data_IF_722691253650
#
_entry.id   IF_722691253650
#
_cell.length_a   1.000
_cell.length_b   1.000
_cell.length_c   1.000
_cell.angle_alpha   90.00
_cell.angle_beta   90.00
_cell.angle_gamma   90.00
#
_symmetry.space_group_name_H-M   'P 1'
#
loop_
_entity.id
_entity.type
_entity.pdbx_description
1 polymer ?
#
# COMPACT_ATOMS: atom_id res chain seq x y z
N UNK A 1 -21.39 -14.42 -26.98
CA UNK A 1 -20.60 -15.68 -26.34
C UNK A 1 -19.29 -15.68 -27.49
N UNK A 2 -18.30 -14.55 -26.50
CA UNK A 2 -17.14 -14.55 -27.10
C UNK A 2 -16.13 -15.59 -26.45
N UNK A 3 -15.73 -16.65 -27.23
CA UNK A 3 -15.02 -17.03 -26.97
C UNK A 3 -13.47 -16.51 -26.40
N UNK A 4 -13.39 -16.56 -25.65
CA UNK A 4 -12.13 -15.99 -24.54
C UNK A 4 -10.42 -16.54 -25.23
N UNK A 5 -10.07 -17.18 -26.23
CA UNK A 5 -9.01 -17.33 -26.02
C UNK A 5 -7.71 -16.05 -25.58
N UNK A 6 -7.59 -16.28 -24.35
CA UNK A 6 -6.28 -16.06 -24.15
C UNK A 6 -4.97 -16.83 -24.67
N UNK A 7 -4.77 -16.85 -25.50
CA UNK A 7 -3.21 -17.49 -26.27
C UNK A 7 -2.35 -18.53 -24.70
N UNK A 8 -2.76 -19.93 -24.83
CA UNK A 8 -2.18 -20.43 -23.93
C UNK A 8 -0.51 -19.87 -23.33
N UNK A 9 -0.64 -19.28 -22.62
CA UNK A 9 1.17 -18.84 -22.03
C UNK A 9 1.87 -19.99 -21.99
N UNK A 10 2.79 -19.73 -22.51
CA UNK A 10 4.24 -20.70 -23.13
C UNK A 10 4.46 -20.71 -21.86
N UNK A 11 4.98 -22.23 -21.66
CA UNK A 11 5.36 -22.99 -20.07
C UNK A 11 6.51 -22.13 -19.20
N UNK A 12 7.79 -21.16 -19.85
CA UNK A 12 8.54 -20.59 -19.83
C UNK A 12 7.90 -19.48 -18.86
N UNK A 13 6.58 -18.63 -19.16
CA UNK A 13 5.95 -17.43 -18.62
C UNK A 13 5.36 -17.96 -17.04
N UNK A 14 4.97 -19.39 -17.33
CA UNK A 14 4.17 -19.91 -15.85
C UNK A 14 5.69 -19.78 -14.83
N UNK A 15 6.79 -20.61 -15.40
CA UNK A 15 7.81 -20.68 -14.28
C UNK A 15 8.50 -19.47 -13.79
N UNK A 16 8.43 -18.26 -14.72
CA UNK A 16 8.76 -16.47 -14.47
C UNK A 16 7.83 -16.94 -13.13
N UNK A 17 6.44 -16.71 -13.45
CA UNK A 17 5.41 -16.58 -12.48
C UNK A 17 5.95 -17.04 -11.01
N UNK A 18 6.02 -18.39 -11.13
CA UNK A 18 6.28 -19.19 -9.62
C UNK A 18 7.52 -18.48 -9.24
N UNK A 19 8.53 -17.97 -9.93
CA UNK A 19 9.68 -17.59 -9.35
C UNK A 19 9.67 -16.28 -8.55
N UNK A 20 8.36 -15.57 -9.20
CA UNK A 20 8.03 -14.03 -8.27
C UNK A 20 7.75 -14.48 -6.78
N UNK A 21 6.63 -15.13 -7.00
CA UNK A 21 6.15 -15.73 -5.86
C UNK A 21 7.31 -16.37 -4.58
N UNK A 22 8.25 -17.25 -5.41
CA UNK A 22 9.49 -17.45 -4.38
C UNK A 22 10.21 -16.62 -3.90
N UNK A 23 10.37 -15.65 -4.33
CA UNK A 23 11.24 -14.29 -4.83
C UNK A 23 10.22 -13.71 -3.31
N UNK A 24 8.88 -13.57 -3.25
CA UNK A 24 8.11 -12.73 -2.51
C UNK A 24 8.15 -13.60 -0.46
N UNK A 25 8.29 -14.89 -0.82
CA UNK A 25 8.32 -15.59 0.32
C UNK A 25 10.05 -15.54 0.80
N UNK A 26 11.15 -15.49 0.12
CA UNK A 26 12.56 -15.26 -0.24
C UNK A 26 12.36 -13.85 1.36
N UNK A 27 11.42 -12.74 0.21
CA UNK A 27 11.43 -11.56 1.03
C UNK A 27 10.58 -11.08 2.68
N UNK A 28 9.74 -12.35 2.79
CA UNK A 28 9.54 -12.45 4.07
C UNK A 28 10.19 -13.04 5.22
N UNK A 29 10.77 -14.34 4.68
CA UNK A 29 12.09 -14.55 5.37
C UNK A 29 13.42 -13.81 5.87
N UNK A 30 13.52 -12.86 5.13
CA UNK A 30 14.47 -11.84 5.16
C UNK A 30 14.21 -10.74 6.04
N UNK A 31 12.75 -10.49 6.00
CA UNK A 31 12.18 -9.48 6.58
C UNK A 31 11.48 -10.15 8.65
N UNK A 32 11.94 -11.40 8.77
CA UNK A 32 11.70 -11.64 9.79
C UNK A 32 11.68 -11.28 11.16
N UNK A 33 12.46 -10.60 11.08
CA UNK A 33 13.55 -9.76 12.16
C UNK A 33 12.55 -8.47 12.59
N UNK A 34 11.61 -8.19 11.41
CA UNK A 34 11.12 -6.92 11.77
C UNK A 34 9.60 -6.94 11.78
N UNK A 35 9.07 -7.20 12.65
CA UNK A 35 7.83 -7.59 12.65
C UNK A 35 6.68 -7.11 11.40
N UNK A 36 6.53 -5.73 12.04
CA UNK A 36 5.79 -4.70 11.06
C UNK A 36 6.45 -4.93 9.61
N UNK A 37 7.75 -5.00 9.42
CA UNK A 37 8.20 -5.34 7.76
C UNK A 37 7.46 -6.73 7.06
N UNK A 38 7.98 -7.76 8.08
CA UNK A 38 7.46 -9.08 8.12
C UNK A 38 5.87 -9.33 7.35
N UNK A 39 4.60 -8.72 8.22
CA UNK A 39 3.53 -9.20 7.93
C UNK A 39 3.23 -7.91 6.85
N UNK A 40 3.75 -6.31 6.09
CA UNK A 40 4.05 -6.01 5.14
C UNK A 40 4.59 -6.38 4.23
N UNK A 41 5.29 -7.62 4.30
CA UNK A 41 5.81 -8.77 2.91
C UNK A 41 5.31 -9.53 2.72
N UNK A 42 4.40 -10.32 3.84
CA UNK A 42 3.14 -11.29 3.43
C UNK A 42 2.61 -10.86 2.74
N UNK A 43 1.61 -9.48 3.18
CA UNK A 43 0.84 -9.16 2.07
C UNK A 43 1.17 -8.92 0.32
N UNK A 44 2.69 -8.04 0.67
CA UNK A 44 2.71 -8.65 -0.88
C UNK A 44 3.17 -9.41 -1.48
N UNK A 45 3.95 -10.40 -0.71
CA UNK A 45 3.89 -11.91 -1.51
C UNK A 45 2.26 -12.33 -1.72
N UNK A 46 1.33 -12.20 -0.92
CA UNK A 46 0.06 -12.46 -0.89
C UNK A 46 -0.46 -12.01 -2.58
N UNK A 47 -0.19 -10.13 -3.03
CA UNK A 47 -0.99 -9.49 -4.23
C UNK A 47 0.13 -10.58 -5.42
N UNK A 48 1.58 -10.60 -5.36
CA UNK A 48 2.03 -11.42 -5.95
C UNK A 48 1.39 -13.08 -6.41
N UNK A 49 1.30 -13.46 -5.33
CA UNK A 49 0.38 -14.90 -5.51
C UNK A 49 -0.54 -14.63 -6.33
N UNK A 50 -1.82 -13.90 -5.85
CA UNK A 50 -2.85 -13.24 -6.35
C UNK A 50 -2.99 -13.12 -7.97
N UNK A 51 -1.82 -12.42 -8.51
CA UNK A 51 -1.58 -11.89 -9.61
C UNK A 51 -1.01 -13.09 -10.45
N UNK A 52 -0.49 -14.33 -10.17
CA UNK A 52 0.53 -15.24 -10.37
C UNK A 52 -0.84 -16.32 -10.57
N UNK A 53 -1.83 -16.60 -9.96
CA UNK A 53 -2.95 -17.52 -9.97
C UNK A 53 -3.99 -17.37 -10.66
N UNK A 54 -4.26 -15.99 -10.62
CA UNK A 54 -5.31 -15.25 -11.52
C UNK A 54 -5.14 -14.89 -12.95
N UNK A 55 -3.48 -14.56 -13.60
CA UNK A 55 -3.53 -14.20 -14.36
C UNK A 55 -2.71 -15.19 -15.11
N UNK A 56 -1.90 -16.03 -14.83
CA UNK A 56 -0.52 -17.64 -15.42
C UNK A 56 -1.06 -18.72 -15.04
N UNK A 57 -1.63 -19.02 -14.16
CA UNK A 57 -2.01 -20.47 -13.59
C UNK A 57 -3.41 -20.72 -13.85
N UNK A 58 -4.23 -19.93 -13.25
CA UNK A 58 -5.68 -20.66 -13.05
C UNK A 58 -6.44 -19.72 -14.60
N UNK A 59 -5.96 -18.95 -15.43
CA UNK A 59 -6.57 -18.72 -16.59
C UNK A 59 -8.17 -18.69 -17.13
N UNK A 60 -8.28 -20.24 -16.92
CA UNK A 60 -9.49 -21.11 -17.81
C UNK A 60 -10.90 -20.57 -16.00
N UNK A 61 -10.38 -20.03 -15.03
CA UNK A 61 -11.42 -20.18 -13.94
C UNK A 61 -11.87 -19.04 -13.56
N UNK A 62 -11.98 -17.60 -14.26
CA UNK A 62 -12.31 -16.42 -14.82
C UNK A 62 -12.04 -15.38 -13.25
N UNK A 63 -10.30 -16.09 -12.89
CA UNK A 63 -10.27 -15.04 -11.44
C UNK A 63 -8.97 -14.22 -12.31
N UNK A 64 -8.57 -13.80 -13.69
CA UNK A 64 -7.98 -12.77 -14.02
C UNK A 64 -9.64 -11.27 -14.20
N UNK A 65 -9.07 -10.24 -14.71
CA UNK A 65 -9.95 -8.99 -14.71
C UNK A 65 -10.40 -9.00 -16.06
N UNK A 66 -12.04 -8.81 -15.82
CA UNK A 66 -12.90 -9.02 -17.29
C UNK A 66 -12.74 -8.30 -18.11
N UNK A 67 -11.44 -7.23 -18.28
CA UNK A 67 -10.71 -6.37 -19.32
C UNK A 67 -10.05 -7.27 -20.50
N UNK A 68 -10.01 -7.13 -21.50
CA UNK A 68 -8.87 -8.12 -22.04
C UNK A 68 -8.09 -7.09 -23.37
N UNK A 69 -8.26 -6.04 -23.08
CA UNK A 69 -7.71 -5.29 -24.63
C UNK A 69 -6.10 -5.06 -24.37
N UNK A 70 -5.51 -5.07 -23.30
CA UNK A 70 -4.12 -5.72 -23.33
C UNK A 70 -3.39 -6.94 -22.77
N UNK A 71 -4.05 -7.65 -23.03
CA UNK A 71 -3.85 -9.20 -22.19
C UNK A 71 -3.28 -9.99 -23.46
N UNK A 72 -2.40 -9.44 -24.35
CA UNK A 72 -1.69 -10.31 -24.93
C UNK A 72 -0.68 -10.60 -24.08
N UNK A 73 0.24 -12.13 -24.38
CA UNK A 73 1.26 -13.14 -24.22
C UNK A 73 2.12 -11.51 -24.10
N UNK A 74 2.62 -11.05 -24.97
CA UNK A 74 3.89 -10.37 -25.17
C UNK A 74 3.88 -9.13 -23.96
N UNK A 75 2.67 -8.34 -23.83
CA UNK A 75 2.19 -7.03 -23.19
C UNK A 75 3.07 -7.66 -21.23
N UNK A 76 1.96 -9.09 -21.45
CA UNK A 76 2.07 -9.40 -19.83
C UNK A 76 3.25 -10.52 -19.60
N UNK A 77 3.48 -11.04 -20.60
CA UNK A 77 5.01 -11.37 -20.06
C UNK A 77 6.07 -10.05 -19.61
N UNK A 78 6.41 -9.18 -20.34
CA UNK A 78 7.12 -7.85 -20.60
C UNK A 78 6.45 -7.34 -19.09
N UNK A 79 5.03 -7.15 -18.49
CA UNK A 79 4.75 -6.88 -17.14
C UNK A 79 5.57 -7.51 -16.15
N UNK A 80 5.04 -9.17 -16.32
CA UNK A 80 6.03 -9.84 -15.57
C UNK A 80 7.51 -9.60 -15.26
N UNK A 81 8.21 -9.36 -16.35
CA UNK A 81 9.58 -9.17 -16.16
C UNK A 81 9.58 -8.25 -15.31
N UNK A 82 9.32 -7.21 -15.46
CA UNK A 82 9.43 -5.89 -14.92
C UNK A 82 9.02 -6.41 -13.35
N UNK A 83 7.91 -6.73 -12.96
CA UNK A 83 7.76 -7.14 -11.53
C UNK A 83 9.02 -8.03 -11.24
N UNK A 84 9.60 -8.91 -11.76
CA UNK A 84 10.56 -9.94 -11.67
C UNK A 84 11.82 -9.25 -11.67
N UNK A 85 12.44 -8.59 -12.04
CA UNK A 85 13.71 -7.93 -12.22
C UNK A 85 13.63 -6.72 -10.89
N UNK A 86 12.65 -5.94 -10.40
CA UNK A 86 11.84 -5.28 -9.21
C UNK A 86 12.68 -6.25 -8.08
N UNK A 87 11.85 -7.00 -8.21
CA UNK A 87 11.56 -7.67 -6.61
C UNK A 87 13.02 -8.50 -7.04
N UNK A 88 13.21 -9.14 -7.76
CA UNK A 88 14.98 -9.55 -7.48
C UNK A 88 15.85 -8.89 -7.29
N UNK A 89 15.91 -7.55 -7.42
CA UNK A 89 17.00 -6.44 -7.12
C UNK A 89 16.68 -5.93 -5.82
N UNK A 90 15.51 -6.03 -5.44
CA UNK A 90 15.05 -5.59 -4.11
C UNK A 90 15.47 -7.05 -2.82
N UNK A 91 15.25 -7.94 -3.62
CA UNK A 91 16.16 -9.00 -2.70
C UNK A 91 17.10 -9.70 -2.91
N UNK A 92 18.23 -9.19 -3.65
CA UNK A 92 19.63 -9.52 -3.77
C UNK A 92 19.90 -8.25 -3.07
N UNK A 93 19.73 -7.17 -2.42
CA UNK A 93 20.77 -6.05 -2.08
C UNK A 93 19.61 -5.55 -0.81
N UNK A 94 18.54 -6.77 -0.72
CA UNK A 94 18.00 -6.38 0.70
C UNK A 94 19.08 -6.50 1.93
N UNK A 95 18.65 -5.42 2.77
CA UNK A 95 19.62 -5.19 3.89
C UNK A 95 19.75 -6.28 5.03
N UNK A 96 20.96 -7.12 5.01
CA UNK A 96 21.89 -8.09 5.52
C UNK A 96 21.28 -7.96 7.07
N UNK A 97 21.63 -7.09 7.76
CA UNK A 97 21.32 -6.47 9.29
C UNK A 97 19.89 -6.19 9.61
N UNK A 98 18.94 -6.21 10.15
CA UNK A 98 18.00 -5.26 10.71
C UNK A 98 18.29 -5.10 12.10
N UNK A 99 18.50 -4.01 12.39
CA UNK A 99 18.57 -4.35 13.53
C UNK A 99 17.21 -3.97 14.37
N UNK A 100 16.85 -4.53 15.37
CA UNK A 100 15.97 -5.08 16.33
C UNK A 100 14.85 -3.70 16.37
N UNK A 101 13.30 -4.05 16.48
CA UNK A 101 12.27 -3.20 16.74
C UNK A 101 12.71 -1.55 16.52
N UNK A 102 11.43 -0.97 15.90
CA UNK A 102 11.22 0.43 15.52
C UNK A 102 10.84 0.73 17.21
N UNK A 103 11.97 0.91 18.10
CA UNK A 103 11.43 1.70 19.60
C UNK A 103 10.81 3.24 19.46
N UNK A 104 9.98 3.76 18.74
CA UNK A 104 10.09 5.01 19.06
C UNK A 104 9.55 5.38 20.21
N UNK A 105 9.87 6.27 21.12
CA UNK A 105 9.56 7.05 22.42
C UNK A 105 8.80 7.95 22.52
N UNK A 106 7.49 7.88 22.59
CA UNK A 106 6.75 8.95 22.72
C UNK A 106 7.29 10.05 23.57
N UNK A 107 6.45 11.12 22.98
CA UNK A 107 7.35 12.66 23.71
C UNK A 107 5.78 12.92 24.28
N UNK A 108 5.84 13.51 25.55
CA UNK A 108 3.99 13.51 26.61
C UNK A 108 4.21 15.11 25.88
N UNK A 109 3.19 15.44 25.17
CA UNK A 109 2.14 16.34 25.24
C UNK A 109 0.38 16.62 24.68
N UNK A 110 -0.39 16.73 25.95
CA UNK A 110 -1.57 16.58 26.01
C UNK A 110 -2.30 17.41 24.83
N UNK A 111 -1.88 18.88 24.65
CA UNK A 111 -2.54 19.49 24.02
C UNK A 111 -2.90 19.11 22.15
N UNK A 112 -1.14 18.93 22.36
CA UNK A 112 -1.04 18.40 20.47
C UNK A 112 -1.85 17.31 20.60
N UNK A 113 -1.72 16.28 21.52
CA UNK A 113 -2.56 14.89 21.83
C UNK A 113 -3.98 15.28 21.48
N UNK A 114 -4.55 15.79 22.00
CA UNK A 114 -6.01 16.22 22.04
C UNK A 114 -6.14 16.99 21.01
N UNK A 115 -5.90 17.83 20.12
CA UNK A 115 -5.61 18.73 19.03
C UNK A 115 -5.74 17.33 18.10
N UNK A 116 -4.66 16.71 17.71
CA UNK A 116 -4.99 15.63 16.68
C UNK A 116 -5.86 14.58 17.20
N UNK A 117 -6.28 14.35 17.99
CA UNK A 117 -7.81 13.70 18.85
C UNK A 117 -9.23 13.69 18.28
N UNK A 118 -9.26 15.54 18.22
CA UNK A 118 -10.09 15.77 17.50
C UNK A 118 -10.16 16.17 15.84
N UNK A 119 -9.04 15.97 15.52
CA UNK A 119 -8.88 16.24 13.92
C UNK A 119 -9.14 14.53 13.35
N UNK A 120 -9.27 13.53 14.20
CA UNK A 120 -9.15 12.19 14.01
C UNK A 120 -10.33 12.24 14.06
N UNK A 121 -11.14 12.29 14.84
CA UNK A 121 -12.63 12.30 15.43
C UNK A 121 -13.38 12.78 14.25
N UNK A 122 -12.76 14.37 14.00
CA UNK A 122 -13.99 14.90 12.52
C UNK A 122 -13.49 14.31 11.41
N UNK A 123 -12.07 13.61 11.13
CA UNK A 123 -12.12 12.59 9.64
C UNK A 123 -12.71 11.21 10.08
N UNK A 124 -13.41 10.62 10.89
CA UNK A 124 -14.14 9.45 11.13
C UNK A 124 -15.29 9.88 10.76
N UNK A 125 -15.90 11.06 11.29
CA UNK A 125 -17.04 11.50 11.20
C UNK A 125 -17.42 12.11 9.64
N UNK A 126 -16.46 12.63 8.99
CA UNK A 126 -16.86 13.40 7.86
C UNK A 126 -15.58 12.83 6.34
N UNK A 127 -14.94 12.01 7.06
CA UNK A 127 -14.29 11.85 5.85
C UNK A 127 -14.52 10.41 4.89
N UNK A 128 -15.74 9.89 5.28
CA UNK A 128 -16.36 8.89 4.64
C UNK A 128 -17.73 9.13 4.20
N UNK A 129 -18.01 9.07 2.75
CA UNK A 129 -19.38 9.18 1.78
C UNK A 129 -20.32 8.02 2.46
N UNK A 130 -21.37 8.69 2.62
CA UNK A 130 -22.16 7.48 3.64
C UNK A 130 -23.67 7.65 2.01
N UNK A 131 -23.32 8.16 1.29
CA UNK A 131 -24.73 8.07 0.38
C UNK A 131 -24.82 7.04 -0.15
N UNK A 132 -26.56 6.58 -0.45
CA UNK A 132 -26.76 5.41 -1.36
C UNK A 132 -26.41 5.00 -2.41
N UNK A 133 -25.60 3.74 -2.92
CA UNK A 133 -24.60 3.25 -4.17
C UNK A 133 -26.36 3.60 -5.32
N UNK A 134 -25.51 3.83 -6.46
CA UNK A 134 -25.84 2.39 -7.91
C UNK A 134 -24.60 1.97 -8.82
N UNK A 135 -23.44 2.53 -8.29
CA UNK A 135 -22.12 2.08 -8.83
C UNK A 135 -21.25 1.59 -8.16
N UNK A 136 -19.38 0.92 -8.49
CA UNK A 136 -18.90 -0.04 -7.80
C UNK A 136 -17.25 1.32 -7.27
N UNK A 137 -17.33 2.17 -6.74
CA UNK A 137 -16.43 3.12 -5.82
C UNK A 137 -16.56 3.07 -4.06
N UNK A 138 -15.01 3.00 -4.16
CA UNK A 138 -15.06 2.81 -2.48
C UNK A 138 -15.17 4.35 -2.12
N UNK A 139 -15.41 4.08 -0.82
CA UNK A 139 -16.55 5.95 -0.42
C UNK A 139 -15.55 6.27 0.71
N UNK A 140 -13.87 5.88 -0.03
CA UNK A 140 -12.86 6.66 1.01
C UNK A 140 -12.27 8.33 0.74
N UNK A 141 -12.37 9.10 1.60
CA UNK A 141 -12.03 10.15 1.19
C UNK A 141 -9.92 10.17 1.65
N UNK A 142 -9.55 11.10 0.77
CA UNK A 142 -7.94 10.92 0.80
C UNK A 142 -7.69 11.66 2.25
N UNK A 143 -8.38 12.17 2.87
CA UNK A 143 -8.19 12.55 4.32
C UNK A 143 -8.32 11.97 4.82
N UNK A 144 -9.22 10.47 4.57
CA UNK A 144 -9.35 9.10 5.37
C UNK A 144 -7.99 8.24 4.90
N UNK A 145 -7.70 8.35 3.78
CA UNK A 145 -6.24 7.64 3.52
C UNK A 145 -5.01 8.36 4.28
N UNK A 146 -4.74 9.42 4.51
CA UNK A 146 -4.07 10.09 5.09
C UNK A 146 -3.52 10.24 6.98
N UNK A 147 -5.17 9.75 7.18
CA UNK A 147 -5.10 9.54 8.87
C UNK A 147 -3.88 8.70 9.62
N UNK A 148 -3.39 7.60 8.55
CA UNK A 148 -2.44 6.98 9.26
C UNK A 148 -1.07 8.01 9.83
N UNK A 149 -0.69 9.42 8.97
CA UNK A 149 0.09 10.09 9.59
C UNK A 149 -0.48 10.42 11.15
N UNK A 150 -1.54 11.15 10.85
CA UNK A 150 -2.19 11.36 12.17
C UNK A 150 -2.19 11.05 13.48
N UNK A 151 -2.67 9.57 13.06
CA UNK A 151 -2.54 8.43 14.17
C UNK A 151 -1.43 7.91 14.62
N UNK A 152 0.23 8.33 13.94
CA UNK A 152 1.32 8.27 14.29
C UNK A 152 1.65 9.17 15.05
N UNK A 153 1.73 10.30 15.04
CA UNK A 153 1.24 11.69 15.55
C UNK A 153 0.73 11.71 16.98
N UNK A 154 -0.49 11.28 16.89
CA UNK A 154 -0.92 10.87 18.31
C UNK A 154 -0.54 9.80 19.04
N UNK A 155 0.10 8.73 18.65
CA UNK A 155 1.14 7.82 19.39
C UNK A 155 2.26 8.12 19.51
N UNK A 156 2.95 9.45 18.75
CA UNK A 156 4.45 9.88 19.43
C UNK A 156 3.78 10.88 20.23
N UNK A 157 2.84 11.96 20.60
CA UNK A 157 2.33 12.80 21.63
C UNK A 157 1.91 12.15 22.46
N UNK A 158 0.98 10.60 22.64
CA UNK A 158 0.45 10.25 23.91
C UNK A 158 1.28 10.35 25.03
N UNK A 159 2.77 10.06 24.55
CA UNK A 159 3.62 9.84 26.17
C UNK A 159 3.46 8.42 26.22
N UNK A 160 3.91 8.14 27.64
CA UNK A 160 3.58 6.61 28.50
C UNK A 160 2.28 6.55 28.66
N UNK A 161 1.45 7.20 28.65
CA UNK A 161 -0.13 7.43 29.63
C UNK A 161 -0.94 5.95 28.85
N UNK A 162 -1.59 4.94 29.64
CA UNK A 162 -2.43 3.75 29.29
C UNK A 162 -3.42 4.33 28.75
N UNK A 163 -4.02 5.69 29.29
CA UNK A 163 -5.65 5.93 28.77
C UNK A 163 -5.43 7.00 27.46
N UNK A 164 -4.46 7.56 26.66
CA UNK A 164 -4.40 7.93 25.67
C UNK A 164 -3.82 6.82 24.75
N UNK A 165 -2.92 5.97 25.23
CA UNK A 165 -3.18 4.55 23.92
C UNK A 165 -4.06 3.80 24.12
N UNK A 166 -4.83 3.96 24.62
CA UNK A 166 -6.33 3.12 24.61
C UNK A 166 -7.10 3.89 24.23
N UNK A 167 -7.57 5.11 24.12
CA UNK A 167 -8.18 5.94 23.39
C UNK A 167 -7.85 5.89 21.11
N UNK A 168 -6.28 5.79 21.01
CA UNK A 168 -5.69 5.87 20.13
C UNK A 168 -6.37 4.51 19.74
N UNK A 169 -6.17 3.37 20.24
CA UNK A 169 -6.57 2.19 19.80
C UNK A 169 -7.80 1.67 19.56
N UNK A 170 -8.85 2.37 20.52
CA UNK A 170 -10.01 2.68 20.29
C UNK A 170 -10.61 2.98 18.78
N UNK A 171 -10.42 4.42 18.42
CA UNK A 171 -10.08 4.97 17.53
C UNK A 171 -9.78 4.32 16.31
N UNK A 172 -8.34 4.15 16.27
CA UNK A 172 -8.16 2.73 14.99
C UNK A 172 -8.55 2.04 14.77
N UNK A 173 -9.28 0.87 15.89
CA UNK A 173 -10.37 0.01 15.75
C UNK A 173 -11.65 0.39 15.22
N UNK A 174 -12.47 1.72 15.36
CA UNK A 174 -13.51 1.85 15.00
C UNK A 174 -13.19 2.63 13.10
N UNK A 175 -12.17 2.93 12.92
CA UNK A 175 -11.84 3.46 10.90
C UNK A 175 -11.58 2.10 10.63
N UNK A 176 -11.09 1.13 11.25
CA UNK A 176 -10.97 -0.53 10.76
C UNK A 176 -12.13 -0.53 10.30
N UNK A 177 -13.12 -0.96 11.49
CA UNK A 177 -14.24 -1.39 10.96
C UNK A 177 -15.08 -0.36 10.32
N UNK A 178 -15.12 0.60 10.07
CA UNK A 178 -16.23 1.76 9.46
C UNK A 178 -15.13 1.59 7.54
N UNK A 179 -14.05 1.51 7.62
CA UNK A 179 -13.01 1.14 6.43
C UNK A 179 -13.66 -0.16 5.86
N UNK A 180 -14.29 -1.51 5.95
CA UNK A 180 -14.35 -2.38 6.04
C UNK A 180 -15.85 -2.42 5.60
N UNK A 181 -16.65 -1.99 6.36
CA UNK A 181 -17.47 -1.77 6.07
C UNK A 181 -18.82 -1.40 5.16
N UNK A 182 -17.79 0.39 4.48
CA UNK A 182 -17.59 0.89 3.55
C UNK A 182 -16.68 -0.03 2.00
N UNK A 183 -16.05 -0.89 2.53
CA UNK A 183 -15.19 -1.32 1.32
C UNK A 183 -13.90 -1.32 0.84
N UNK A 184 -13.61 -0.14 1.93
CA UNK A 184 -12.15 0.04 2.38
C UNK A 184 -11.30 -1.43 2.64
N UNK A 185 -10.16 -1.81 2.07
CA UNK A 185 -9.12 -3.01 2.34
C UNK A 185 -8.01 -2.63 2.84
N UNK A 186 -7.17 -1.35 1.93
CA UNK A 186 -5.96 -1.17 1.95
C UNK A 186 -5.63 -0.58 3.17
N UNK A 187 -6.34 0.39 3.33
CA UNK A 187 -5.88 1.52 4.24
C UNK A 187 -6.84 1.29 5.79
N UNK A 188 -7.74 0.10 6.18
CA UNK A 188 -7.45 -1.12 7.35
C UNK A 188 -6.03 -1.66 7.91
N UNK A 189 -5.48 -2.33 6.41
CA UNK A 189 -4.07 -2.53 6.51
C UNK A 189 -2.87 -1.82 7.10
N UNK A 190 -3.15 -0.26 6.97
CA UNK A 190 -2.22 0.30 6.80
C UNK A 190 -2.25 0.65 8.44
N UNK A 191 -3.51 1.01 8.97
CA UNK A 191 -3.56 1.26 10.28
C UNK A 191 -3.15 0.02 11.23
N UNK A 192 -3.98 -1.20 10.56
CA UNK A 192 -3.18 -2.60 11.49
C UNK A 192 -1.66 -2.37 11.68
N UNK A 193 -1.15 -2.04 10.60
CA UNK A 193 0.80 -2.15 10.28
C UNK A 193 0.78 -1.19 11.14
N UNK A 194 0.06 0.07 11.38
CA UNK A 194 0.50 1.03 12.54
C UNK A 194 0.13 0.45 13.62
N UNK A 195 -1.08 0.16 14.35
CA UNK A 195 -0.82 -0.76 15.46
C UNK A 195 0.20 -1.83 15.57
N UNK A 196 0.18 -2.06 14.69
CA UNK A 196 1.78 -3.14 15.40
C UNK A 196 2.72 -2.96 15.12
N UNK A 197 3.52 -1.85 14.45
CA UNK A 197 4.19 -0.56 14.51
C UNK A 197 4.48 0.00 16.23
N UNK A 198 3.33 0.01 16.47
CA UNK A 198 3.55 0.99 17.90
C UNK A 198 2.49 0.62 18.42
N UNK A 199 1.36 0.83 18.74
CA UNK A 199 0.76 0.42 20.40
C UNK A 199 1.14 -0.99 20.78
N UNK A 200 1.20 -2.38 19.52
CA UNK A 200 1.37 -3.47 19.79
C UNK A 200 3.03 -3.99 19.51
N UNK A 201 3.55 -3.01 19.49
CA UNK A 201 4.78 -3.07 19.22
C UNK A 201 5.58 -4.20 20.20
N UNK A 202 6.07 -5.39 19.85
CA UNK A 202 7.18 -5.89 21.31
C UNK A 202 6.02 -6.76 21.73
N UNK A 203 5.12 -6.48 21.73
CA UNK A 203 3.77 -7.98 21.78
C UNK A 203 3.35 -8.85 20.97
N UNK A 204 3.65 -8.40 19.80
CA UNK A 204 3.22 -9.96 19.19
C UNK A 204 4.08 -10.37 18.45
N UNK A 205 4.10 -12.08 18.40
CA UNK A 205 5.27 -12.78 18.57
C UNK A 205 5.10 -13.17 16.61
N UNK A 206 6.18 -13.55 16.03
CA UNK A 206 6.59 -14.05 14.51
C UNK A 206 5.21 -15.22 14.19
N UNK A 207 5.02 -15.96 15.02
CA UNK A 207 3.96 -17.38 15.14
C UNK A 207 2.52 -16.38 15.20
N UNK A 208 2.81 -15.68 16.24
CA UNK A 208 1.13 -14.64 16.06
C UNK A 208 0.69 -14.05 14.76
N UNK A 209 2.09 -13.13 13.94
CA UNK A 209 1.74 -11.95 12.95
C UNK A 209 1.55 -13.14 11.97
N UNK A 210 2.32 -14.26 11.65
CA UNK A 210 1.87 -15.45 10.34
C UNK A 210 0.51 -16.04 10.34
N UNK A 211 -0.14 -15.91 11.76
CA UNK A 211 -1.36 -17.05 11.97
C UNK A 211 -2.23 -15.32 11.75
N UNK A 212 -1.93 -14.35 12.18
CA UNK A 212 -2.88 -13.29 11.87
C UNK A 212 -3.21 -12.46 10.56
N UNK A 213 -1.68 -12.39 10.01
CA UNK A 213 -2.12 -12.67 8.55
C UNK A 213 -2.88 -13.79 7.83
N UNK A 214 -2.61 -14.61 7.77
CA UNK A 214 -4.03 -15.81 7.06
C UNK A 214 -5.01 -15.18 7.22
N UNK A 215 -5.26 -15.40 8.75
CA UNK A 215 -6.62 -14.93 9.14
C UNK A 215 -7.13 -13.93 8.25
N UNK A 216 -6.04 -12.44 8.50
CA UNK A 216 -6.48 -11.07 8.03
C UNK A 216 -6.41 -11.33 6.58
N UNK A 217 -6.02 -12.08 5.76
CA UNK A 217 -6.21 -12.82 4.18
C UNK A 217 -7.50 -13.09 4.14
N UNK A 218 -7.50 -14.05 5.02
CA UNK A 218 -9.09 -14.80 5.15
C UNK A 218 -10.52 -13.41 5.04
N UNK A 219 -10.23 -12.52 6.17
CA UNK A 219 -11.08 -11.44 6.79
C UNK A 219 -10.75 -10.33 5.49
N UNK A 220 -10.24 -10.21 5.05
CA UNK A 220 -9.82 -8.98 3.53
C UNK A 220 -10.88 -9.89 2.67
N UNK A 221 -10.31 -11.11 2.19
CA UNK A 221 -11.59 -11.67 1.44
C UNK A 221 -12.68 -12.27 1.69
N UNK A 222 -13.47 -12.07 2.25
CA UNK A 222 -14.49 -12.24 3.32
C UNK A 222 -15.24 -10.45 3.15
N UNK A 223 -14.65 -9.68 3.25
CA UNK A 223 -14.92 -8.29 2.72
C UNK A 223 -15.40 -7.85 1.47
N UNK A 224 -14.62 -9.02 0.74
CA UNK A 224 -14.65 -8.49 -0.94
C UNK A 224 -16.04 -9.33 -1.14
N UNK A 225 -16.47 -10.48 -0.74
CA UNK A 225 -17.46 -11.06 -1.05
C UNK A 225 -18.89 -10.16 -0.77
N UNK A 226 -18.44 -9.86 0.88
CA UNK A 226 -19.85 -8.71 1.19
C UNK A 226 -20.18 -8.35 0.64
N UNK A 227 -19.43 -7.52 0.12
CA UNK A 227 -20.33 -6.61 -0.60
C UNK A 227 -21.11 -6.61 -2.07
N UNK A 228 -21.27 -7.90 -2.55
CA UNK A 228 -21.71 -8.06 -3.73
C UNK A 228 -23.18 -9.44 -3.32
N UNK A 229 -23.21 -9.16 -1.82
CA UNK A 229 -24.46 -9.86 -1.47
C UNK A 229 -25.76 -9.31 -0.33
N UNK A 230 -26.56 -9.37 -0.74
CA UNK A 230 -27.66 -8.94 -0.08
C UNK A 230 -28.31 -9.69 1.08
N UNK A 231 -27.83 -11.07 1.14
CA UNK A 231 -27.53 -11.82 2.53
C UNK A 231 -26.42 -12.71 2.84
N UNK A 232 -25.36 -12.33 3.88
CA UNK A 232 -24.31 -13.18 3.72
C UNK A 232 -24.13 -14.54 4.48
N UNK A 233 -23.92 -15.51 3.49
CA UNK A 233 -23.84 -16.62 4.13
C UNK A 233 -22.56 -17.12 4.06
N UNK A 234 -21.80 -17.27 5.22
CA UNK A 234 -20.42 -17.88 5.50
C UNK A 234 -19.68 -18.79 4.94
N UNK A 235 -20.49 -19.70 4.88
CA UNK A 235 -20.18 -21.42 4.51
C UNK A 235 -20.26 -20.89 2.64
N UNK A 236 -21.26 -20.27 2.30
CA UNK A 236 -21.21 -19.75 0.59
C UNK A 236 -20.10 -19.05 0.37
N UNK A 237 -20.09 -18.48 1.43
CA UNK A 237 -19.00 -17.10 1.35
C UNK A 237 -17.46 -17.78 1.07
N UNK A 238 -17.09 -18.82 1.83
CA UNK A 238 -16.20 -19.82 2.47
C UNK A 238 -15.68 -20.52 0.86
N UNK A 239 -16.92 -21.38 0.76
CA UNK A 239 -16.78 -21.87 -0.81
C UNK A 239 -16.24 -21.28 -1.72
N UNK A 240 -16.79 -20.19 -1.77
CA UNK A 240 -16.20 -19.15 -3.05
C UNK A 240 -15.14 -19.04 -3.01
N UNK A 241 -15.00 -18.96 -1.87
CA UNK A 241 -13.18 -18.26 -1.77
C UNK A 241 -12.07 -19.47 -2.33
N UNK A 242 -12.26 -20.50 -1.39
CA UNK A 242 -11.93 -21.27 -2.19
C UNK A 242 -12.28 -22.03 -3.74
N UNK A 243 -13.33 -22.29 -3.89
CA UNK A 243 -13.16 -21.95 -5.77
C UNK A 243 -12.57 -21.00 -6.41
N UNK A 244 -11.98 -19.55 -5.64
CA UNK A 244 -11.63 -18.85 -6.33
C UNK A 244 -9.88 -18.88 -5.82
N UNK A 245 -9.54 -19.88 -5.16
CA UNK A 245 -8.29 -20.31 -4.96
C UNK A 245 -7.31 -18.79 -3.93
N UNK A 246 -8.62 -18.62 -3.21
CA UNK A 246 -7.80 -16.87 -2.06
C UNK A 246 -6.99 -16.27 -3.03
N UNK A 247 -7.57 -15.59 -4.58
CA UNK A 247 -7.06 -15.17 -5.18
C UNK A 247 -7.63 -13.77 -4.66
N UNK A 248 -6.65 -12.73 -4.43
CA UNK A 248 -7.35 -10.92 -3.97
C UNK A 248 -7.39 -10.49 -5.46
N UNK A 249 -8.60 -9.87 -5.77
CA UNK A 249 -8.82 -8.93 -6.88
C UNK A 249 -8.06 -8.10 -7.04
N UNK A 250 -7.74 -7.33 -6.10
CA UNK A 250 -7.27 -5.80 -6.65
C UNK A 250 -5.95 -5.89 -6.65
N UNK A 251 -4.62 -6.82 -6.56
CA UNK A 251 -3.45 -7.09 -6.87
C UNK A 251 -3.52 -7.25 -8.62
N UNK A 252 -4.98 -8.44 -8.75
CA UNK A 252 -5.10 -8.54 -10.07
C UNK A 252 -5.68 -7.38 -10.98
N UNK A 253 -6.58 -6.60 -10.75
CA UNK A 253 -6.55 -5.37 -11.04
C UNK A 253 -5.87 -4.41 -11.48
N UNK A 254 -4.99 -3.89 -10.19
CA UNK A 254 -3.70 -3.38 -10.16
C UNK A 254 -2.52 -3.71 -11.83
N UNK A 255 -2.22 -5.15 -11.50
CA UNK A 255 -1.56 -5.72 -12.78
C UNK A 255 -2.41 -5.80 -13.98
N UNK A 256 -3.67 -5.59 -13.87
CA UNK A 256 -4.09 -5.51 -15.61
C UNK A 256 -3.71 -3.35 -16.03
N UNK A 257 -3.75 -3.03 -14.88
CA UNK A 257 -3.90 -1.30 -15.10
C UNK A 257 -1.91 -1.18 -15.76
N UNK A 258 -1.04 -2.02 -14.48
CA UNK A 258 0.56 -2.20 -14.77
C UNK A 258 0.83 -2.28 -16.31
N UNK A 259 -0.41 -3.42 -16.88
CA UNK A 259 -0.35 -4.08 -18.40
C UNK A 259 -0.36 -2.98 -19.35
N UNK A 260 -1.03 -1.98 -18.60
CA UNK A 260 -1.70 -0.96 -20.20
C UNK A 260 -0.54 0.27 -20.06
N UNK A 261 0.07 0.56 -18.71
CA UNK A 261 1.13 1.41 -18.85
C UNK A 261 2.43 0.63 -19.80
N UNK A 262 2.57 -0.89 -20.11
CA UNK A 262 3.75 -1.20 -20.90
C UNK A 262 2.73 -1.06 -22.02
N UNK A 263 2.04 -0.93 -22.39
CA UNK A 263 1.13 -1.30 -24.02
C UNK A 263 0.80 0.35 -24.34
N UNK A 264 1.13 1.17 -23.70
CA UNK A 264 1.08 2.71 -23.93
C UNK A 264 2.47 2.56 -24.65
N UNK A 265 3.56 2.10 -24.12
CA UNK A 265 4.99 2.28 -24.40
C UNK A 265 5.61 1.78 -25.55
N UNK A 266 4.86 0.85 -25.58
CA UNK A 266 5.39 -0.26 -26.69
C UNK A 266 4.68 -0.34 -27.61
N UNK A 267 3.43 0.03 -27.56
CA UNK A 267 2.25 0.23 -28.95
C UNK A 267 1.45 1.25 -29.37
N UNK A 268 1.60 2.44 -28.43
CA UNK A 268 1.64 3.91 -28.94
C UNK A 268 2.79 4.65 -29.04
N UNK A 269 2.81 5.38 -29.98
CA UNK A 269 4.01 6.05 -30.48
C UNK A 269 4.46 7.42 -29.52
N UNK A 270 3.80 6.82 -28.08
CA UNK A 270 4.51 8.33 -26.94
C UNK A 270 5.35 8.89 -27.06
N UNK A 271 5.50 10.19 -27.29
CA UNK A 271 7.08 10.60 -27.47
C UNK A 271 7.63 10.92 -25.88
N UNK A 272 9.00 10.57 -25.70
CA UNK A 272 10.27 10.23 -24.85
C UNK A 272 9.46 12.03 -24.12
N UNK A 273 9.56 13.29 -24.73
CA UNK A 273 9.20 14.15 -23.96
C UNK A 273 7.85 14.26 -23.28
N UNK A 274 6.42 13.59 -24.06
CA UNK A 274 5.82 13.93 -22.73
C UNK A 274 5.77 13.00 -21.70
N UNK A 275 6.58 11.65 -21.79
CA UNK A 275 7.23 10.60 -20.62
C UNK A 275 7.38 11.57 -19.20
N UNK A 276 8.86 12.43 -20.36
CA UNK A 276 9.34 12.72 -19.20
C UNK A 276 8.53 14.07 -18.45
N UNK A 277 7.57 14.92 -19.25
CA UNK A 277 7.02 15.88 -18.71
C UNK A 277 5.75 14.78 -17.74
N UNK A 278 5.63 13.89 -18.08
CA UNK A 278 4.59 12.80 -16.62
C UNK A 278 5.42 13.08 -16.04
N UNK A 279 6.95 11.97 -16.00
CA UNK A 279 7.72 12.28 -14.79
C UNK A 279 8.19 13.79 -13.87
N UNK A 280 8.10 14.36 -14.43
CA UNK A 280 8.07 16.03 -13.73
C UNK A 280 6.69 16.19 -12.81
N UNK A 281 5.75 16.72 -13.90
CA UNK A 281 4.71 16.52 -12.98
C UNK A 281 4.24 15.78 -11.93
N UNK A 282 4.96 14.13 -12.04
CA UNK A 282 4.49 13.61 -10.82
C UNK A 282 6.11 13.80 -9.90
N UNK A 283 7.01 14.27 -9.70
CA UNK A 283 8.04 14.89 -8.64
C UNK A 283 7.09 16.47 -8.19
N UNK A 284 6.43 17.10 -8.99
CA UNK A 284 5.98 18.59 -8.33
C UNK A 284 4.44 18.01 -7.29
N UNK A 285 3.78 16.85 -8.15
CA UNK A 285 2.50 16.36 -7.56
C UNK A 285 3.25 15.53 -6.03
N UNK A 286 4.27 15.45 -5.36
CA UNK A 286 5.02 15.19 -4.41
C UNK A 286 4.87 16.33 -3.36
N UNK A 287 5.14 17.52 -3.69
CA UNK A 287 5.21 18.49 -3.25
C UNK A 287 3.65 19.35 -2.76
N UNK A 288 3.06 19.88 -4.30
CA UNK A 288 1.89 20.66 -4.29
C UNK A 288 0.94 20.56 -4.62
N UNK A 289 0.55 19.03 -4.44
CA UNK A 289 -0.84 18.51 -5.16
C UNK A 289 -0.57 18.10 -6.55
N UNK A 290 -1.81 17.68 -7.31
CA UNK A 290 -1.53 17.73 -8.55
C UNK A 290 -3.40 17.99 -8.78
N UNK A 291 -3.17 18.89 -9.41
CA UNK A 291 -4.50 19.10 -10.54
C UNK A 291 -4.59 18.55 -11.72
N UNK A 292 -3.48 18.48 -12.49
CA UNK A 292 -2.75 17.83 -13.54
C UNK A 292 -3.28 16.42 -13.46
N UNK A 293 -3.92 15.53 -14.41
CA UNK A 293 -4.07 14.21 -14.13
C UNK A 293 -2.77 13.59 -14.67
N UNK A 294 -1.76 14.26 -15.63
CA UNK A 294 -0.47 13.58 -16.55
C UNK A 294 0.75 12.84 -15.22
N UNK A 295 0.49 13.80 -14.26
CA UNK A 295 1.39 12.83 -13.05
C UNK A 295 0.92 11.72 -12.32
N UNK A 296 0.03 11.38 -12.50
CA UNK A 296 -1.15 10.01 -12.35
C UNK A 296 -1.25 9.10 -13.81
N UNK A 297 0.03 8.55 -13.99
CA UNK A 297 0.26 7.90 -15.04
C UNK A 297 -0.91 6.59 -15.25
N UNK A 298 -1.62 5.87 -14.06
CA UNK A 298 -2.62 5.18 -14.40
C UNK A 298 -3.98 5.74 -15.25
N UNK A 299 -4.47 7.03 -14.56
CA UNK A 299 -5.51 8.01 -14.72
C UNK A 299 -5.13 8.46 -16.08
N UNK A 300 -4.10 9.00 -16.76
CA UNK A 300 -3.24 9.24 -17.37
C UNK A 300 -3.84 8.78 -18.27
N UNK A 301 -3.15 7.55 -18.63
CA UNK A 301 -3.24 6.17 -19.62
C UNK A 301 -4.59 5.91 -19.52
N UNK A 302 -5.47 5.67 -18.67
CA UNK A 302 -6.97 5.79 -18.97
C UNK A 302 -7.71 6.74 -19.68
N UNK A 303 -7.42 7.57 -19.74
CA UNK A 303 -8.33 8.75 -20.53
C UNK A 303 -7.57 9.31 -22.11
N UNK A 304 -6.22 8.41 -21.63
CA UNK A 304 -5.97 9.05 -23.49
C UNK A 304 -5.64 7.68 -24.19
N UNK A 305 -5.31 6.62 -23.74
CA UNK A 305 -5.06 5.30 -24.51
C UNK A 305 -5.32 3.79 -24.16
N UNK A 306 -5.89 3.33 -22.77
CA UNK A 306 -6.53 2.55 -22.40
C UNK A 306 -7.18 2.21 -21.38
N UNK A 307 -8.46 1.22 -21.12
CA UNK A 307 -8.91 1.86 -20.04
C UNK A 307 -8.69 0.86 -19.06
N UNK A 308 -8.59 1.25 -17.90
CA UNK A 308 -8.20 0.32 -16.76
C UNK A 308 -9.07 1.21 -15.16
N UNK A 309 -8.71 0.26 -13.96
CA UNK A 309 -9.97 0.51 -12.69
C UNK A 309 -9.03 1.09 -11.64
N UNK A 310 -7.70 1.87 -12.35
CA UNK A 310 -6.66 2.44 -10.84
C UNK A 310 -5.67 1.60 -10.77
N UNK A 311 -4.91 1.82 -9.81
CA UNK A 311 -4.32 0.88 -9.25
C UNK A 311 -2.82 1.37 -10.05
N UNK A 312 -1.92 0.50 -10.25
CA UNK A 312 -0.65 -0.04 -11.21
C UNK A 312 0.47 -0.52 -10.08
N UNK A 313 1.08 -1.37 -10.36
CA UNK A 313 2.47 -2.00 -9.55
C UNK A 313 3.56 -1.16 -9.52
N UNK A 314 4.02 -0.86 -8.16
CA UNK A 314 5.11 0.47 -8.26
C UNK A 314 6.50 0.95 -9.83
N UNK A 315 6.92 -0.55 -9.71
CA UNK A 315 8.03 -0.79 -10.80
C UNK A 315 7.15 -0.46 -12.09
N UNK A 316 5.96 -0.26 -12.42
CA UNK A 316 5.53 -0.18 -13.85
C UNK A 316 5.54 1.31 -14.48
N UNK A 317 5.38 2.12 -13.32
CA UNK A 317 5.18 3.51 -13.13
C UNK A 317 6.39 4.38 -13.58
N UNK A 318 7.33 3.62 -12.98
CA UNK A 318 9.27 4.46 -13.17
C UNK A 318 9.55 3.40 -14.90
N UNK A 319 8.85 2.01 -15.06
CA UNK A 319 9.03 1.87 -17.23
C UNK A 319 8.57 2.53 -17.51
N UNK A 320 7.48 3.17 -17.44
CA UNK A 320 6.39 4.22 -17.79
C UNK A 320 7.52 5.29 -18.53
N UNK A 321 8.06 5.98 -17.33
CA UNK A 321 9.03 7.25 -17.96
C UNK A 321 10.75 6.90 -18.22
N UNK A 322 10.68 6.09 -17.91
CA UNK A 322 12.36 5.45 -18.37
C UNK A 322 13.03 3.97 -18.70
N UNK A 323 11.95 3.25 -19.10
CA UNK A 323 11.74 2.35 -19.66
C UNK A 323 12.74 1.19 -18.53
N UNK A 324 13.16 0.50 -19.18
CA UNK A 324 14.20 -0.72 -18.04
C UNK A 324 14.98 -0.46 -17.23
N UNK A 325 15.50 1.24 -17.56
CA UNK A 325 16.12 1.87 -16.39
C UNK A 325 15.51 2.30 -15.43
N UNK A 326 14.20 3.02 -15.51
CA UNK A 326 13.34 3.23 -14.54
C UNK A 326 12.56 2.13 -13.66
N UNK A 327 13.08 0.85 -13.94
CA UNK A 327 12.53 -0.40 -13.28
C UNK A 327 13.86 -0.75 -12.47
N UNK A 328 14.55 -0.80 -12.77
CA UNK A 328 16.28 -0.69 -12.12
C UNK A 328 16.35 0.64 -10.96
N UNK A 329 16.32 1.98 -11.54
CA UNK A 329 15.99 2.92 -10.61
C UNK A 329 14.76 2.73 -9.34
N UNK A 330 13.87 2.18 -10.11
CA UNK A 330 12.69 2.09 -8.88
C UNK A 330 13.15 1.24 -7.94
N UNK A 331 13.54 0.23 -7.84
CA UNK A 331 14.07 -0.93 -7.23
C UNK A 331 15.62 0.09 -5.92
N UNK A 332 16.35 0.09 -6.75
CA UNK A 332 17.80 0.97 -5.66
C UNK A 332 16.99 1.77 -5.14
N UNK A 333 16.20 2.75 -5.40
CA UNK A 333 15.20 3.62 -4.30
C UNK A 333 14.50 3.18 -3.09
N UNK A 334 14.08 1.88 -3.48
CA UNK A 334 13.39 1.04 -2.63
C UNK A 334 14.20 0.34 -1.77
N UNK A 335 15.26 0.03 -2.14
CA UNK A 335 16.38 -0.67 -1.04
C UNK A 335 17.17 0.44 -0.57
N UNK A 336 17.40 1.57 -1.46
CA UNK A 336 18.15 2.94 -0.69
C UNK A 336 17.17 3.33 0.71
N UNK A 337 15.97 3.77 0.71
CA UNK A 337 15.25 3.40 1.47
C UNK A 337 14.80 2.32 2.66
N UNK A 338 14.76 1.29 2.49
CA UNK A 338 14.77 0.04 3.54
C UNK A 338 16.27 0.41 3.99
N UNK A 339 17.35 0.24 3.34
CA UNK A 339 18.63 0.67 4.01
C UNK A 339 18.86 1.76 4.86
N UNK A 340 17.99 2.62 4.68
CA UNK A 340 18.15 3.89 5.81
C UNK A 340 17.31 3.64 6.79
N UNK A 341 16.04 3.11 5.97
CA UNK A 341 14.94 3.26 7.81
C UNK A 341 15.55 1.61 8.83
N UNK A 342 16.12 1.02 8.18
CA UNK A 342 16.79 -0.14 9.06
C UNK A 342 18.01 0.40 10.05
N UNK A 343 18.64 1.17 10.02
CA UNK A 343 19.74 1.40 10.48
C UNK A 343 19.75 2.42 11.04
N UNK A 344 18.53 3.39 11.45
CA UNK A 344 19.08 4.50 11.70
C UNK A 344 18.57 5.27 13.09
N UNK A 345 18.67 5.65 14.08
CA UNK A 345 18.07 6.14 15.50
C UNK A 345 17.30 7.19 15.44
N UNK A 346 17.45 7.88 14.49
CA UNK A 346 17.08 9.69 14.67
C UNK A 346 15.33 9.36 14.84
N UNK A 347 14.96 9.97 15.50
CA UNK A 347 13.29 10.17 15.62
C UNK A 347 12.73 10.34 14.83
N UNK A 348 13.21 11.50 13.62
CA UNK A 348 12.25 11.65 12.02
C UNK A 348 12.92 10.43 11.58
N UNK A 349 13.83 9.97 11.26
CA UNK A 349 13.90 9.04 10.17
C UNK A 349 13.29 7.17 11.08
N UNK A 350 13.06 7.03 12.47
CA UNK A 350 12.18 6.37 12.70
C UNK A 350 10.86 6.32 12.24
N UNK A 351 10.37 7.77 12.36
CA UNK A 351 8.59 8.47 11.68
C UNK A 351 8.46 7.96 10.91
N UNK A 352 9.44 8.50 9.49
CA UNK A 352 9.60 8.17 8.32
C UNK A 352 9.14 6.60 7.80
N UNK A 353 10.21 5.67 8.63
CA UNK A 353 10.14 3.80 8.68
C UNK A 353 8.85 3.25 8.83
N UNK A 354 8.39 4.04 9.91
CA UNK A 354 7.31 3.62 10.51
C UNK A 354 6.22 3.71 9.03
N UNK A 355 6.04 4.98 9.02
CA UNK A 355 5.29 5.20 7.55
C UNK A 355 5.38 4.83 6.50
N UNK A 356 6.70 4.34 6.07
CA UNK A 356 7.32 4.07 4.65
C UNK A 356 6.43 2.16 5.00
N UNK A 357 7.07 1.81 5.92
CA UNK A 357 6.55 0.04 6.24
C UNK A 357 4.69 0.09 6.38
N UNK A 358 4.05 1.25 7.30
CA UNK A 358 2.55 0.63 7.06
C UNK A 358 2.18 1.51 5.65
N UNK A 359 2.64 2.05 4.95
CA UNK A 359 2.18 2.03 3.43
C UNK A 359 2.47 1.58 2.32
N UNK A 360 3.89 0.45 2.91
CA UNK A 360 3.63 -0.71 1.64
C UNK A 360 2.80 -1.07 1.01
N UNK A 361 1.09 -1.38 1.49
CA UNK A 361 0.30 -1.90 0.25
C UNK A 361 -0.44 -1.13 -0.21
N UNK A 362 -0.14 0.56 0.05
CA UNK A 362 -0.50 1.06 -0.84
C UNK A 362 0.60 1.46 -1.94
N UNK A 363 1.75 1.78 -1.52
CA UNK A 363 2.58 2.38 -2.87
C UNK A 363 3.17 0.86 -3.69
N UNK A 364 2.98 -0.01 -3.28
CA UNK A 364 3.52 -1.41 -3.74
C UNK A 364 2.12 -1.65 -4.93
N UNK A 365 0.65 -1.58 -4.94
CA UNK A 365 -0.39 -1.37 -5.67
C UNK A 365 -1.06 -0.28 -6.37
N UNK A 366 -0.57 0.69 -5.80
CA UNK A 366 -1.33 2.24 -6.34
C UNK A 366 -0.63 3.16 -7.02
N UNK A 367 0.23 3.58 -6.54
CA UNK A 367 1.19 4.83 -7.10
C UNK A 367 2.53 4.76 -6.07
N UNK A 368 3.26 5.32 -6.91
CA UNK A 368 4.73 5.59 -6.24
C UNK A 368 4.22 6.91 -5.10
N UNK A 369 3.61 7.73 -5.22
CA UNK A 369 2.81 9.17 -4.77
C UNK A 369 2.94 8.49 -3.60
N UNK A 370 1.85 7.50 -3.01
CA UNK A 370 2.29 6.92 -1.54
C UNK A 370 3.14 6.96 -1.04
N UNK A 371 4.37 6.88 -1.90
CA UNK A 371 5.67 6.57 -0.60
C UNK A 371 6.29 7.83 -0.79
N UNK A 372 6.43 8.69 -1.86
CA UNK A 372 7.01 9.85 -1.75
C UNK A 372 6.49 11.02 -1.02
N UNK A 373 5.52 11.01 -0.87
CA UNK A 373 4.30 12.00 -0.13
C UNK A 373 4.63 11.62 0.93
N UNK A 374 4.20 11.07 1.66
CA UNK A 374 4.71 10.42 3.13
C UNK A 374 5.96 10.71 3.87
N UNK A 375 6.75 10.53 2.76
CA UNK A 375 7.85 11.13 3.16
C UNK A 375 8.01 12.13 3.68
N UNK A 376 7.44 13.07 2.66
CA UNK A 376 7.64 14.46 2.70
C UNK A 376 6.41 15.46 4.01
N UNK A 377 5.44 14.39 3.98
CA UNK A 377 4.32 14.52 5.02
C UNK A 377 4.58 14.40 6.48
N UNK A 378 5.66 13.18 6.22
CA UNK A 378 5.92 13.43 7.72
C UNK A 378 7.35 14.09 8.40
N UNK A 379 8.17 14.59 7.60
CA UNK A 379 8.97 15.83 7.53
C UNK A 379 8.57 16.97 7.96
N UNK A 380 7.03 17.63 7.03
CA UNK A 380 6.68 18.28 8.02
C UNK A 380 5.71 18.55 8.82
N UNK A 381 5.20 17.38 9.47
CA UNK A 381 4.33 17.36 10.29
C UNK A 381 5.40 16.89 11.74
N UNK A 382 6.45 16.69 11.34
CA UNK A 382 7.54 16.21 12.14
C UNK A 382 8.42 18.08 12.73
N UNK A 383 8.35 18.51 11.40
CA UNK A 383 8.42 19.80 11.74
C UNK A 383 7.73 20.79 12.66
N UNK A 384 5.98 21.19 12.40
CA UNK A 384 5.12 21.60 13.38
C UNK A 384 5.03 20.73 14.45
N UNK A 385 5.39 19.69 14.54
CA UNK A 385 4.93 18.98 15.68
C UNK A 385 6.32 19.67 16.95
N UNK A 386 7.57 19.80 16.63
CA UNK A 386 8.51 20.46 17.19
C UNK A 386 7.86 22.12 17.20
N UNK A 387 7.95 22.88 16.56
CA UNK A 387 7.19 24.00 17.03
C UNK A 387 6.28 24.24 17.80
N UNK A 388 5.20 23.37 17.55
CA UNK A 388 4.11 23.18 19.07
C UNK A 388 4.29 22.92 19.80
N UNK A 389 5.41 21.88 20.16
CA UNK A 389 5.70 21.40 21.42
C UNK A 389 6.45 22.67 21.97
N UNK A 390 7.15 23.59 21.11
CA UNK A 390 8.38 24.14 22.14
C UNK A 390 6.88 25.65 22.62
N UNK A 391 6.01 25.67 21.86
CA UNK A 391 5.14 26.90 22.04
C UNK A 391 4.26 26.47 23.34
N UNK A 392 3.49 25.39 23.56
CA UNK A 392 2.98 24.40 24.64
C UNK A 392 3.95 24.37 26.01
N UNK A 393 5.29 24.31 26.06
CA UNK A 393 5.88 24.07 27.24
C UNK A 393 6.55 25.18 27.42
N UNK A 394 6.41 26.72 26.87
CA UNK A 394 6.67 27.55 27.03
C UNK A 394 5.85 28.42 27.90
N UNK A 395 4.40 28.28 27.06
CA UNK A 395 3.12 28.57 27.98
C UNK A 395 2.92 27.82 29.09
N UNK A 396 3.24 26.71 29.66
CA UNK A 396 3.03 25.88 30.60
C UNK A 396 3.81 26.05 31.75
N UNK A 397 4.94 26.93 31.72
CA UNK A 397 5.96 27.37 32.20
C UNK A 397 5.45 28.82 33.03
N UNK A 398 4.99 29.60 31.95
CA UNK A 398 4.67 30.90 32.26
C UNK A 398 3.12 30.80 33.16
N UNK A 399 2.18 30.06 32.94
CA UNK A 399 1.26 29.59 34.06
C UNK A 399 1.27 29.34 35.24
N UNK A 400 2.28 28.18 35.93
CA UNK A 400 3.08 27.91 36.96
C UNK A 400 3.64 28.96 37.41
N UNK A 401 3.95 29.81 36.77
CA UNK A 401 4.64 31.24 37.98
C UNK A 401 3.50 32.23 37.57
#
# INVERSE_FOLDING_TARGET
MYLFLVPPLGGTIKIEAIVAVLIGVGLVVKSRNCIPLMVAMIFVTYCIYSIVMGEYIATSSHLGVPLTEVRTQEIYSTTLRILLLFLSIIFIFFPKKINHLFILKPKDNIFIFSFIIMILVYIGIFGIDRTVQTHYMVRISSLYEYSVILFLFAYYSSGNKLVRKTVIGLLMIAFIFQDYYYGGRITSLQIILLAISTLLNGMITKKLALIGSIVGIFVNSLVGVYRNLIHFDFIAAFLNLKNQLFVFDTPVYAYYASATHVATINYTNISLSERFQSAANFICSIFLGSEENSGNITKYVNDHYYINVGGGIFPTHFYFWFGWLGVILSALIVVGILKITLKTNNTLTMLISISIITTIPRWFLYTPLSLFRNIFLISIFYCLFILGYKFTTQTSIRLSH
#
